data_IF_958652425832
#
_entry.id   IF_958652425832
#
_cell.length_a   1.000
_cell.length_b   1.000
_cell.length_c   1.000
_cell.angle_alpha   90.00
_cell.angle_beta   90.00
_cell.angle_gamma   90.00
#
_symmetry.space_group_name_H-M   'P 1'
#
loop_
_entity.id
_entity.type
_entity.pdbx_description
1 polymer ?
#
# COMPACT_ATOMS: atom_id res chain seq x y z
N UNK A 1 -0.05 -7.77 -19.37
CA UNK A 1 0.72 -8.29 -19.16
C UNK A 1 0.95 -9.77 -18.22
N UNK A 2 1.56 -10.85 -17.98
CA UNK A 2 1.49 -12.00 -16.76
C UNK A 2 1.77 -11.15 -15.35
N UNK A 3 0.91 -11.94 -14.33
CA UNK A 3 1.21 -11.60 -13.29
C UNK A 3 2.55 -11.44 -12.40
N UNK A 4 3.84 -10.50 -12.77
CA UNK A 4 5.18 -10.43 -12.17
C UNK A 4 4.79 -11.18 -11.15
N UNK A 5 3.93 -11.02 -9.34
CA UNK A 5 4.39 -11.93 -8.48
C UNK A 5 4.11 -13.29 -8.15
N UNK A 6 3.74 -14.00 -9.19
CA UNK A 6 3.25 -15.33 -9.03
C UNK A 6 4.52 -16.08 -8.78
N UNK A 7 5.57 -16.02 -9.47
CA UNK A 7 7.08 -16.31 -9.19
C UNK A 7 7.45 -16.20 -7.50
N UNK A 8 6.97 -15.19 -6.68
CA UNK A 8 7.29 -14.71 -5.28
C UNK A 8 6.41 -15.01 -4.53
N UNK A 9 5.41 -15.18 -4.58
CA UNK A 9 3.79 -16.05 -3.79
C UNK A 9 4.82 -17.15 -2.87
N UNK A 10 4.48 -17.02 -1.60
CA UNK A 10 4.60 -18.05 -0.73
C UNK A 10 4.10 -19.15 -1.03
N UNK A 11 5.10 -20.43 -1.53
CA UNK A 11 4.68 -21.91 -1.41
C UNK A 11 4.20 -22.36 -0.02
N UNK A 12 3.61 -23.21 -0.32
CA UNK A 12 3.06 -23.58 1.92
C UNK A 12 4.41 -23.87 2.82
N UNK A 13 5.56 -24.67 1.73
CA UNK A 13 6.72 -24.84 2.26
C UNK A 13 7.93 -23.97 2.68
N UNK A 14 7.69 -22.74 2.76
CA UNK A 14 8.43 -21.29 2.43
C UNK A 14 9.01 -21.05 4.12
N UNK A 15 10.11 -22.07 4.67
CA UNK A 15 10.47 -21.25 5.97
C UNK A 15 10.57 -20.02 5.57
N UNK A 16 11.11 -19.34 6.85
CA UNK A 16 11.76 -18.09 7.45
C UNK A 16 12.50 -17.36 6.71
N UNK A 17 12.33 -16.29 5.32
CA UNK A 17 13.07 -16.07 3.95
C UNK A 17 13.39 -14.91 4.82
N UNK A 18 14.63 -14.68 4.67
CA UNK A 18 15.39 -12.95 5.18
C UNK A 18 14.93 -12.06 4.27
N UNK A 19 14.40 -11.14 4.71
CA UNK A 19 14.00 -9.56 4.36
C UNK A 19 14.94 -9.24 3.13
N UNK A 20 16.01 -9.75 2.84
CA UNK A 20 17.10 -9.17 1.91
C UNK A 20 16.42 -10.51 0.82
N UNK A 21 16.63 -11.72 1.00
CA UNK A 21 16.47 -12.50 -0.11
C UNK A 21 14.90 -11.79 -0.68
N UNK A 22 13.64 -11.79 -0.14
CA UNK A 22 12.69 -11.32 -0.45
C UNK A 22 12.56 -9.98 -1.36
N UNK A 23 13.64 -8.83 -0.64
CA UNK A 23 13.72 -7.69 -1.55
C UNK A 23 14.35 -8.15 -2.61
N UNK A 24 15.33 -9.13 -2.82
CA UNK A 24 16.13 -9.46 -4.13
C UNK A 24 14.99 -10.15 -5.11
N UNK A 25 14.50 -10.86 -4.46
CA UNK A 25 13.15 -11.60 -5.56
C UNK A 25 12.31 -10.70 -6.12
N UNK A 26 11.26 -9.52 -5.24
CA UNK A 26 11.31 -8.43 -5.71
C UNK A 26 11.73 -7.49 -6.29
N UNK A 27 12.74 -7.22 -6.53
CA UNK A 27 13.74 -6.59 -7.35
C UNK A 27 13.75 -7.18 -8.79
N UNK A 28 13.60 -8.69 -9.35
CA UNK A 28 13.75 -8.99 -10.28
C UNK A 28 12.16 -9.07 -11.10
N UNK A 29 10.98 -9.56 -9.98
CA UNK A 29 10.12 -8.98 -10.16
C UNK A 29 9.88 -7.29 -11.03
N UNK A 30 10.29 -6.84 -9.87
CA UNK A 30 10.00 -5.23 -9.97
C UNK A 30 10.61 -4.71 -11.57
N UNK A 31 11.57 -5.22 -11.92
CA UNK A 31 11.67 -4.13 -13.22
C UNK A 31 10.78 -4.55 -14.28
N UNK A 32 9.92 -5.12 -14.40
CA UNK A 32 8.23 -4.93 -15.20
C UNK A 32 7.92 -3.62 -14.72
N UNK A 33 7.63 -3.48 -13.65
CA UNK A 33 6.45 -2.61 -13.10
C UNK A 33 7.28 -1.68 -11.91
N UNK A 34 7.62 -0.24 -13.10
CA UNK A 34 8.53 0.66 -12.21
C UNK A 34 7.54 2.32 -11.98
N UNK A 35 6.60 2.08 -12.74
CA UNK A 35 5.41 3.33 -12.76
C UNK A 35 4.30 2.91 -12.81
N UNK A 36 3.60 4.10 -12.36
CA UNK A 36 2.17 3.94 -11.55
C UNK A 36 1.37 3.37 -13.63
N UNK A 37 1.75 3.76 -14.50
CA UNK A 37 1.14 3.13 -15.89
C UNK A 37 1.29 1.23 -15.83
N UNK A 38 2.72 1.10 -15.33
CA UNK A 38 3.13 -0.33 -15.61
C UNK A 38 2.38 -0.95 -14.44
N UNK A 39 1.94 -0.56 -13.55
CA UNK A 39 1.19 -1.23 -12.36
C UNK A 39 -0.50 -1.36 -12.82
N UNK A 40 -0.51 -0.49 -13.27
CA UNK A 40 -1.77 -0.82 -13.80
C UNK A 40 -2.59 -1.61 -14.89
N UNK A 41 -0.97 -1.78 -15.87
CA UNK A 41 -1.35 -2.67 -17.08
C UNK A 41 -0.75 -4.07 -16.39
N UNK A 42 -0.25 -3.88 -15.07
CA UNK A 42 -0.14 -5.50 -14.56
C UNK A 42 -1.28 -6.72 -14.36
N UNK A 43 -1.19 -7.76 -13.83
CA UNK A 43 -1.89 -8.46 -13.72
C UNK A 43 -1.79 -8.79 -12.11
N UNK A 44 -1.14 -7.31 -11.30
CA UNK A 44 -1.30 -7.47 -9.76
C UNK A 44 -2.77 -7.60 -9.05
N UNK A 45 -3.88 -7.16 -10.30
CA UNK A 45 -5.14 -6.49 -9.21
C UNK A 45 -5.32 -6.01 -10.70
N UNK A 46 -6.82 -5.60 -10.39
CA UNK A 46 -8.07 -4.79 -10.76
C UNK A 46 -8.94 -3.60 -10.67
N UNK A 47 -9.36 -3.08 -11.51
CA UNK A 47 -10.14 -1.93 -11.65
C UNK A 47 -11.36 -2.01 -11.11
N UNK A 48 -11.91 -1.36 -9.69
CA UNK A 48 -12.78 -1.50 -9.49
C UNK A 48 -13.31 0.02 -8.63
N UNK A 49 -14.55 -0.06 -9.17
CA UNK A 49 -15.36 1.31 -8.69
C UNK A 49 -15.70 2.09 -7.50
N UNK A 50 -15.43 0.74 -6.52
CA UNK A 50 -15.62 1.59 -4.60
C UNK A 50 -14.86 0.30 -4.28
N UNK A 51 -14.39 1.42 -3.14
CA UNK A 51 -13.35 0.37 -2.40
C UNK A 51 -13.79 -0.19 -0.97
N UNK A 52 -13.26 -1.20 -0.93
CA UNK A 52 -13.56 -2.20 0.47
C UNK A 52 -13.12 -2.36 1.57
N UNK A 53 -13.43 -1.80 2.73
CA UNK A 53 -12.16 -1.70 3.98
C UNK A 53 -11.54 -2.98 3.99
N UNK A 54 -10.06 -3.07 4.56
CA UNK A 54 -9.84 -4.13 5.03
C UNK A 54 -8.53 -4.59 3.03
N UNK A 55 -8.55 -3.92 1.81
CA UNK A 55 -8.38 -4.74 0.66
C UNK A 55 -7.08 -3.16 0.56
N UNK A 56 -6.01 -3.65 -0.54
CA UNK A 56 -5.29 -2.54 -0.48
C UNK A 56 -5.34 -2.31 -2.25
N UNK A 57 -5.25 -0.63 -2.05
CA UNK A 57 -5.35 -0.25 -3.39
C UNK A 57 -4.38 1.03 -4.30
N UNK A 58 -4.33 0.65 -5.18
CA UNK A 58 -3.65 2.23 -5.90
C UNK A 58 -4.16 2.60 -6.83
N UNK A 59 -3.88 3.83 -6.83
CA UNK A 59 -5.28 5.06 -7.78
C UNK A 59 -3.77 6.56 -7.83
N UNK A 60 -5.24 7.16 -8.93
CA UNK A 60 -4.73 8.59 -9.55
C UNK A 60 -5.07 9.43 -8.60
N UNK A 61 -4.42 10.27 -8.20
CA UNK A 61 -4.91 11.50 -6.90
C UNK A 61 -4.82 12.77 -7.44
N UNK A 62 -5.45 13.70 -7.18
CA UNK A 62 -4.95 15.14 -7.54
C UNK A 62 -5.07 16.05 -6.06
N UNK A 63 -4.47 15.70 -5.34
CA UNK A 63 -4.11 16.75 -3.68
C UNK A 63 -4.66 18.36 -3.73
N UNK A 64 -6.04 18.01 -3.52
CA UNK A 64 -6.82 19.34 -2.88
C UNK A 64 -5.84 20.87 -3.09
N UNK A 65 -4.73 20.36 -1.93
CA UNK A 65 -3.88 21.82 -1.68
C UNK A 65 -2.36 21.44 -2.23
N UNK A 66 -2.20 20.92 -3.80
CA UNK A 66 -0.98 20.27 -3.69
C UNK A 66 0.04 21.68 -3.89
N UNK A 67 -0.23 23.02 -4.36
CA UNK A 67 0.06 24.22 -4.35
C UNK A 67 0.80 24.12 -2.96
N UNK A 68 0.45 24.23 -1.62
CA UNK A 68 0.76 24.16 -0.05
C UNK A 68 1.05 23.16 0.50
N UNK A 69 0.94 22.25 -0.12
CA UNK A 69 1.41 20.83 0.46
C UNK A 69 3.30 20.26 0.90
N UNK A 70 3.78 20.52 1.51
CA UNK A 70 4.98 20.29 1.44
C UNK A 70 5.63 19.14 0.46
N UNK A 71 4.84 17.95 0.54
CA UNK A 71 4.97 16.71 -0.21
C UNK A 71 3.34 15.99 -0.11
N UNK A 72 3.06 15.22 -1.42
CA UNK A 72 2.02 14.92 -1.59
C UNK A 72 2.47 13.52 -3.01
N UNK A 73 1.49 12.52 -2.53
CA UNK A 73 1.61 11.23 -3.11
C UNK A 73 0.51 11.35 -4.54
N UNK A 74 0.71 11.21 -5.48
CA UNK A 74 -0.09 11.04 -6.85
C UNK A 74 -0.46 9.81 -7.05
N UNK A 75 0.39 8.73 -6.65
CA UNK A 75 -0.17 7.43 -6.76
C UNK A 75 -0.42 6.66 -5.34
N UNK A 76 -1.52 7.27 -4.90
CA UNK A 76 -0.88 6.21 -3.06
C UNK A 76 -1.39 4.66 -3.55
N UNK A 77 -0.37 4.24 -2.59
CA UNK A 77 -0.33 2.76 -1.95
C UNK A 77 -1.31 2.53 -0.80
N UNK A 78 -2.72 2.40 -1.03
CA UNK A 78 -3.73 3.18 0.22
C UNK A 78 -3.91 2.02 0.60
N UNK A 79 -4.40 1.84 1.72
CA UNK A 79 -5.05 0.96 2.70
C UNK A 79 -6.65 1.69 3.68
N UNK A 80 -7.80 1.67 2.79
CA UNK A 80 -9.21 2.32 3.37
C UNK A 80 -9.53 1.68 4.75
N UNK A 81 -9.67 2.29 5.81
CA UNK A 81 -10.52 2.14 7.05
C UNK A 81 -11.56 3.00 7.69
N UNK A 82 -11.35 3.96 6.74
CA UNK A 82 -13.34 4.71 7.41
C UNK A 82 -13.39 5.40 6.02
N UNK A 83 -14.77 5.82 6.07
CA UNK A 83 -15.60 5.98 4.41
C UNK A 83 -15.94 7.80 5.68
N UNK A 84 -15.82 8.73 4.45
CA UNK A 84 -16.27 10.19 4.70
C UNK A 84 -17.40 10.08 4.16
N UNK A 85 -18.85 11.43 4.46
CA UNK A 85 -19.56 11.65 3.34
C UNK A 85 -18.87 12.07 2.05
N UNK A 86 -17.48 12.83 1.58
CA UNK A 86 -17.07 13.32 0.49
C UNK A 86 -15.60 12.59 -0.06
N UNK A 87 -15.69 11.06 0.83
CA UNK A 87 -14.45 10.54 0.63
C UNK A 87 -14.12 9.32 1.60
N UNK A 88 -12.60 9.61 2.05
CA UNK A 88 -12.25 8.08 3.35
C UNK A 88 -11.14 8.90 3.96
N UNK A 89 -10.77 8.00 4.81
CA UNK A 89 -9.52 7.69 5.52
C UNK A 89 -8.64 6.40 5.18
N UNK A 90 -7.04 6.71 4.78
CA UNK A 90 -6.89 5.27 4.42
C UNK A 90 -5.38 5.40 5.17
N UNK A 91 -4.53 4.55 5.31
CA UNK A 91 -2.77 4.46 5.37
C UNK A 91 -2.58 4.30 3.73
N UNK A 92 -1.84 5.26 3.80
CA UNK A 92 -0.70 5.01 2.64
C UNK A 92 0.29 4.93 3.08
N UNK A 93 1.23 3.54 2.44
CA UNK A 93 2.27 3.01 3.09
C UNK A 93 3.46 3.43 2.16
N UNK A 94 3.60 4.22 0.89
CA UNK A 94 4.19 5.01 0.18
C UNK A 94 4.80 5.85 1.17
N UNK A 95 4.20 6.30 2.12
CA UNK A 95 5.08 7.35 3.07
C UNK A 95 6.19 6.68 3.57
N UNK A 96 6.32 5.28 4.10
CA UNK A 96 7.27 4.62 4.96
C UNK A 96 8.38 3.91 3.94
N UNK A 97 9.27 3.95 4.03
CA UNK A 97 10.43 3.23 3.53
C UNK A 97 10.23 1.54 3.55
N UNK A 98 10.54 1.24 2.40
CA UNK A 98 9.80 -0.14 2.55
C UNK A 98 9.59 -1.40 3.76
N UNK A 99 11.16 -1.25 4.17
CA UNK A 99 10.96 -2.43 5.86
C UNK A 99 9.81 -1.61 6.73
N UNK A 100 9.70 -0.65 6.56
CA UNK A 100 8.54 -0.36 7.87
C UNK A 100 7.63 -0.41 7.31
N UNK A 101 7.27 -0.41 5.92
CA UNK A 101 6.01 -0.83 5.16
C UNK A 101 5.78 -2.40 5.02
N UNK A 102 6.63 -3.26 5.39
CA UNK A 102 6.62 -4.50 5.81
C UNK A 102 6.43 -5.24 7.16
N UNK A 103 6.98 -3.97 8.29
CA UNK A 103 6.41 -4.15 9.55
C UNK A 103 5.32 -3.90 9.82
N UNK A 104 4.74 -2.54 9.11
CA UNK A 104 3.10 -1.87 9.65
C UNK A 104 2.45 -3.66 9.00
N UNK A 105 2.83 -3.74 7.53
CA UNK A 105 1.80 -4.91 6.59
C UNK A 105 1.75 -5.93 7.42
N UNK A 106 2.73 -6.70 7.57
CA UNK A 106 2.81 -7.88 8.97
C UNK A 106 1.73 -7.86 9.92
N UNK A 107 2.18 -6.94 10.65
CA UNK A 107 0.84 -6.36 12.00
C UNK A 107 -0.15 -6.59 11.63
N UNK A 108 -0.60 -5.41 10.59
CA UNK A 108 -1.77 -5.87 9.96
C UNK A 108 -2.79 -7.13 9.58
N UNK A 109 -1.57 -8.04 9.13
CA UNK A 109 -2.13 -8.80 8.10
C UNK A 109 -2.38 -10.11 9.66
N UNK A 110 -1.90 -10.00 10.77
CA UNK A 110 -2.23 -10.20 12.13
C UNK A 110 -3.82 -10.63 12.10
N UNK A 111 -4.71 -9.60 11.35
CA UNK A 111 -5.66 -9.26 11.93
C UNK A 111 -6.69 -10.05 10.97
N UNK A 112 -5.99 -10.91 9.85
CA UNK A 112 -6.76 -11.36 8.80
C UNK A 112 -7.91 -12.39 9.36
N UNK A 113 -9.11 -12.49 9.01
CA UNK A 113 -9.79 -13.86 9.04
C UNK A 113 -9.31 -15.08 8.67
N UNK A 114 -8.72 -15.20 7.81
CA UNK A 114 -8.31 -16.71 7.18
C UNK A 114 -7.21 -17.34 7.72
N UNK A 115 -7.25 -18.06 7.87
CA UNK A 115 -5.13 -18.85 7.98
C UNK A 115 -4.63 -19.15 6.89
N UNK A 116 -5.37 -18.81 5.30
CA UNK A 116 -4.77 -18.54 3.94
C UNK A 116 -5.03 -17.35 3.43
N UNK A 117 -4.45 -17.03 2.92
CA UNK A 117 -4.72 -15.81 1.96
C UNK A 117 -5.43 -16.26 0.77
N UNK A 118 -7.30 -15.94 0.71
CA UNK A 118 -7.57 -16.19 -0.59
C UNK A 118 -7.95 -15.00 -0.98
N UNK A 119 -8.39 -14.89 -2.34
CA UNK A 119 -9.17 -13.99 -3.40
C UNK A 119 -9.93 -12.83 -2.59
N UNK A 120 -10.77 -13.09 -1.69
CA UNK A 120 -11.75 -12.64 -1.54
C UNK A 120 -11.07 -11.70 0.68
N UNK A 121 -10.26 -12.03 0.69
CA UNK A 121 -9.63 -12.24 1.88
C UNK A 121 -9.10 -10.79 2.39
N UNK A 122 -9.83 -9.98 3.68
CA UNK A 122 -9.84 -8.67 3.85
C UNK A 122 -9.08 -8.64 5.56
N UNK A 123 -8.08 -7.71 5.42
CA UNK A 123 -7.86 -6.97 7.18
C UNK A 123 -8.65 -6.81 7.62
N UNK A 124 -8.55 -6.94 9.01
CA UNK A 124 -9.94 -5.98 10.18
C UNK A 124 -8.95 -5.01 10.87
N UNK A 125 -9.25 -3.96 10.53
CA UNK A 125 -8.72 -2.98 11.53
C UNK A 125 -9.14 -1.91 11.28
N UNK A 126 -9.43 -1.50 11.87
CA UNK A 126 -10.54 0.10 12.45
C UNK A 126 -9.77 1.37 13.06
N UNK A 127 -9.74 2.79 12.78
CA UNK A 127 -9.11 3.51 13.93
C UNK A 127 -8.36 3.34 15.37
N UNK A 128 -9.77 2.65 15.74
CA UNK A 128 -9.24 2.17 17.36
C UNK A 128 -8.10 1.62 17.51
N UNK A 129 -7.97 0.51 16.54
CA UNK A 129 -6.68 -0.38 16.33
C UNK A 129 -5.31 0.34 16.16
N UNK A 130 -5.91 1.12 15.38
CA UNK A 130 -4.42 1.99 14.38
C UNK A 130 -4.23 2.99 15.38
N UNK A 131 -5.12 3.41 15.83
CA UNK A 131 -4.19 4.71 16.71
C UNK A 131 -4.13 4.37 18.24
N UNK A 132 -2.84 2.82 17.95
CA UNK A 132 -2.59 2.51 19.57
C UNK A 132 -0.95 3.03 18.92
N UNK A 133 -0.77 3.95 19.55
CA UNK A 133 0.95 4.73 18.68
C UNK A 133 1.84 3.32 19.36
N UNK A 134 1.81 3.11 20.59
CA UNK A 134 2.68 1.93 21.06
C UNK A 134 2.49 0.70 20.41
N UNK A 135 1.31 0.18 19.64
CA UNK A 135 1.51 -1.07 18.29
C UNK A 135 1.76 -0.66 17.09
N UNK A 136 1.05 0.67 16.57
CA UNK A 136 1.59 1.34 15.19
C UNK A 136 2.55 2.35 14.94
N UNK A 137 3.32 2.90 16.33
CA UNK A 137 4.28 4.15 15.06
C UNK A 137 3.91 4.12 14.00
N UNK A 138 4.30 3.64 13.27
CA UNK A 138 4.28 3.49 12.06
C UNK A 138 2.92 3.97 11.04
N UNK A 139 1.63 3.89 11.74
CA UNK A 139 0.77 4.60 11.37
C UNK A 139 0.43 5.72 10.68
N UNK A 140 1.24 7.07 11.81
CA UNK A 140 1.22 8.11 11.94
C UNK A 140 1.60 9.01 10.57
N UNK A 141 2.74 9.01 10.15
CA UNK A 141 3.49 9.33 8.20
C UNK A 141 2.15 9.19 7.16
N UNK A 142 1.47 7.40 7.68
CA UNK A 142 0.41 7.04 6.61
C UNK A 142 -0.96 7.31 6.80
N UNK A 143 -1.54 7.93 7.34
CA UNK A 143 -2.44 8.69 7.75
C UNK A 143 -2.99 9.61 6.50
N UNK A 144 -3.94 9.44 5.24
CA UNK A 144 -4.21 10.35 4.77
C UNK A 144 -5.91 10.52 4.56
N UNK A 145 -6.56 11.87 4.35
CA UNK A 145 -7.39 11.69 3.69
C UNK A 145 -7.61 12.12 2.13
N UNK A 146 -8.67 11.02 1.88
CA UNK A 146 -8.79 11.35 0.45
C UNK A 146 -10.22 11.50 -0.16
N UNK A 147 -10.20 12.51 -1.07
CA UNK A 147 -11.25 13.57 -1.36
C UNK A 147 -12.02 12.46 -2.84
N UNK A 148 -13.54 11.89 -3.24
CA UNK A 148 -13.80 11.00 -3.82
C UNK A 148 -13.79 12.60 -5.13
N UNK A 149 -13.93 13.78 -5.00
CA UNK A 149 -13.47 14.74 -6.20
C UNK A 149 -12.76 15.15 -6.65
N UNK A 150 -11.24 14.38 -5.73
CA UNK A 150 -9.66 14.66 -6.05
C UNK A 150 -9.12 13.26 -6.74
N UNK A 151 -9.73 12.15 -6.81
CA UNK A 151 -9.68 10.77 -7.38
C UNK A 151 -10.08 11.10 -9.55
N UNK A 152 -9.11 10.68 -9.71
CA UNK A 152 -8.76 11.03 -11.01
C UNK A 152 -8.40 9.72 -11.84
N UNK A 153 -8.65 8.34 -11.46
CA UNK A 153 -8.84 6.70 -11.54
C UNK A 153 -9.83 6.33 -11.29
N UNK A 154 -10.07 5.08 -11.23
CA UNK A 154 -11.01 3.96 -11.07
C UNK A 154 -10.38 3.19 -9.76
N UNK A 155 -10.29 3.16 -8.39
CA UNK A 155 -9.14 2.33 -7.62
C UNK A 155 -8.94 1.36 -8.68
N UNK A 156 -7.44 0.76 -8.23
CA UNK A 156 -6.99 -0.63 -8.55
C UNK A 156 -6.68 -1.76 -7.64
N UNK A 157 -7.79 -2.62 -7.55
CA UNK A 157 -7.52 -3.48 -6.00
C UNK A 157 -6.58 -4.55 -6.27
N UNK A 158 -5.59 -4.81 -5.40
CA UNK A 158 -4.44 -5.19 -5.33
C UNK A 158 -5.02 -6.72 -5.18
N UNK A 159 -5.07 -7.58 -5.60
CA UNK A 159 -5.18 -9.66 -5.23
C UNK A 159 -4.18 -9.93 -3.75
N UNK A 160 -5.06 -10.19 -3.00
CA UNK A 160 -5.03 -9.87 -1.61
C UNK A 160 -3.40 -10.95 -1.48
N UNK A 161 -3.53 -12.04 -2.65
CA UNK A 161 -2.35 -12.74 -2.65
C UNK A 161 -0.61 -12.33 -2.77
N UNK A 162 -1.08 -10.84 -3.52
CA UNK A 162 0.15 -10.21 -3.62
C UNK A 162 0.74 -8.99 -3.19
N UNK A 163 -0.55 -8.21 -1.89
CA UNK A 163 0.30 -7.21 -1.05
C UNK A 163 1.24 -7.48 -0.17
N UNK A 164 2.13 -8.46 -0.13
CA UNK A 164 3.20 -8.95 0.44
C UNK A 164 4.29 -8.27 -0.87
N UNK A 165 4.19 -8.51 -1.89
CA UNK A 165 4.74 -8.12 -3.03
C UNK A 165 4.72 -6.57 -3.57
N UNK A 166 3.11 -5.97 -2.78
CA UNK A 166 2.49 -4.74 -3.98
C UNK A 166 3.43 -3.76 -3.17
N UNK A 167 3.61 -3.82 -1.41
CA UNK A 167 4.72 -2.74 -1.02
C UNK A 167 5.87 -2.57 -1.41
N UNK A 168 6.86 -3.45 -1.99
CA UNK A 168 7.90 -3.16 -2.36
C UNK A 168 8.38 -2.33 -4.04
N UNK A 169 6.79 -2.16 -4.45
CA UNK A 169 6.85 -1.90 -6.00
C UNK A 169 6.94 -0.43 -5.91
N UNK A 170 8.25 0.23 -6.56
CA UNK A 170 8.63 1.59 -6.96
C UNK A 170 7.89 2.76 -7.31
N UNK A 171 6.24 2.47 -7.12
CA UNK A 171 5.53 3.17 -7.99
C UNK A 171 4.76 4.48 -7.16
N UNK A 172 5.71 5.45 -6.39
CA UNK A 172 5.12 5.98 -5.58
C UNK A 172 5.34 7.40 -6.11
N UNK A 173 4.55 8.40 -6.32
CA UNK A 173 4.67 9.28 -7.45
C UNK A 173 4.59 10.40 -6.70
N UNK A 174 5.76 10.83 -5.53
CA UNK A 174 5.78 11.90 -4.73
C UNK A 174 5.83 13.10 -5.98
N UNK A 175 5.80 14.23 -5.12
CA UNK A 175 6.23 15.71 -6.09
C UNK A 175 7.44 15.99 -5.48
N UNK A 176 7.91 15.33 -4.57
CA UNK A 176 9.44 15.67 -4.04
C UNK A 176 10.16 14.31 -4.05
N UNK A 177 11.58 13.99 -4.22
CA UNK A 177 12.23 13.13 -3.68
C UNK A 177 11.62 12.18 -2.80
N UNK A 178 11.52 10.51 -2.97
CA UNK A 178 11.05 9.80 -1.62
C UNK A 178 11.51 9.75 -0.72
N UNK A 179 13.42 9.66 -0.85
CA UNK A 179 14.31 9.94 0.24
C UNK A 179 14.12 11.16 1.37
N UNK A 180 13.10 12.59 0.64
CA UNK A 180 12.86 13.31 1.73
C UNK A 180 11.87 12.99 2.02
N UNK A 181 10.46 12.26 1.94
CA UNK A 181 9.73 11.90 2.69
C UNK A 181 10.08 10.86 3.47
N UNK A 182 10.38 9.74 3.27
CA UNK A 182 10.95 8.63 4.41
C UNK A 182 11.53 9.59 5.25
N UNK A 183 12.94 10.14 5.29
CA UNK A 183 13.38 10.32 6.29
C UNK A 183 12.24 11.64 7.14
N UNK A 184 11.50 12.46 6.51
CA UNK A 184 10.63 13.08 7.58
C UNK A 184 9.48 12.20 8.36
N UNK A 185 9.24 10.81 7.37
CA UNK A 185 8.36 10.06 8.32
C UNK A 185 9.33 9.37 9.41
N UNK A 186 10.61 8.99 9.25
CA UNK A 186 11.12 8.05 10.26
C UNK A 186 11.29 9.24 11.43
N UNK A 187 11.44 10.97 11.48
CA UNK A 187 11.28 11.54 12.53
C UNK A 187 10.17 11.49 13.32
N UNK A 188 8.76 11.42 12.32
CA UNK A 188 7.57 11.47 13.25
C UNK A 188 6.96 10.14 13.98
N UNK A 189 8.38 8.91 14.15
CA UNK A 189 8.15 7.71 14.66
C UNK A 189 9.38 7.64 15.45
#
# INVERSE_FOLDING_TARGET
>A
MANPFLQIRPNSDSGRKSFNWYMNQVRQVMRGVNSPSSAISSDIGQPVGKFTIGSMYLFRYDAKWKDKLPYFDAFPLCLPFEPTADGFWGLNLHYLPYMMRAQLLGKLMETLDDQAIEDESRMKFNWSLLNNVAQFPEVKPCVKRYLTKQLRSRFYEINPQDWKGAIFLPVEDFNVSKNTVFQKSRRMI
#
